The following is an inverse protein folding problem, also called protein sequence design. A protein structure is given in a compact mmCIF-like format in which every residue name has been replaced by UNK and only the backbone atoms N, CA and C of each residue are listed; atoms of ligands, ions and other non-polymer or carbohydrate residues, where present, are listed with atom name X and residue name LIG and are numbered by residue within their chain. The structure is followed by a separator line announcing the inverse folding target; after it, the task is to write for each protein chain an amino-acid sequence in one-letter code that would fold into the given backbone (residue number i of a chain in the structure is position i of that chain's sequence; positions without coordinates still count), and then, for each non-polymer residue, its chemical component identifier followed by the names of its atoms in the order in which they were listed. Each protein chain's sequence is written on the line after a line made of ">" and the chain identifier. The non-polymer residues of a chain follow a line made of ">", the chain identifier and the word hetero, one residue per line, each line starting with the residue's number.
data_IF_235632905409
#
_entry.id   IF_235632905409
#
_cell.length_a   1.000
_cell.length_b   1.000
_cell.length_c   1.000
_cell.angle_alpha   90.00
_cell.angle_beta   90.00
_cell.angle_gamma   90.00
#
_symmetry.space_group_name_H-M   'P 1'
#
loop_
_entity.id
_entity.type
_entity.pdbx_description
1 polymer ?
#
# COMPACT_ATOMS: atom_id res chain seq x y z
N UNK A 1 24.63 -37.72 21.30
CA UNK A 1 23.17 -36.89 20.56
C UNK A 1 22.83 -36.30 21.48
N UNK A 2 22.04 -36.03 22.44
CA UNK A 2 21.39 -35.45 23.74
C UNK A 2 22.58 -33.96 23.88
N UNK A 3 23.21 -33.91 23.63
CA UNK A 3 24.25 -32.53 24.35
C UNK A 3 24.81 -31.88 22.99
N UNK A 4 24.51 -32.14 21.61
CA UNK A 4 23.92 -31.56 20.66
C UNK A 4 22.99 -30.88 19.92
N UNK A 5 21.91 -31.14 20.87
CA UNK A 5 20.36 -30.70 20.74
C UNK A 5 20.30 -29.48 21.55
N UNK A 6 21.01 -29.31 22.30
CA UNK A 6 21.22 -28.38 23.56
C UNK A 6 21.76 -27.43 23.44
N UNK A 7 22.91 -27.79 22.22
CA UNK A 7 23.57 -26.34 21.75
C UNK A 7 22.64 -25.35 20.84
N UNK A 8 21.70 -25.73 19.83
CA UNK A 8 20.57 -25.06 19.06
C UNK A 8 19.36 -24.05 19.55
N UNK A 9 19.33 -24.27 21.07
CA UNK A 9 18.83 -22.87 21.67
C UNK A 9 19.65 -21.85 21.21
N UNK A 10 20.31 -20.93 20.96
CA UNK A 10 20.66 -19.82 20.55
C UNK A 10 19.48 -18.98 20.77
N UNK A 11 19.66 -18.42 21.97
CA UNK A 11 18.87 -17.35 22.79
C UNK A 11 18.53 -16.40 21.31
N UNK A 12 17.50 -16.42 21.20
CA UNK A 12 17.11 -15.11 19.98
C UNK A 12 17.44 -14.10 21.09
N UNK A 13 18.31 -13.12 21.05
CA UNK A 13 18.34 -12.10 22.08
C UNK A 13 17.66 -11.02 21.50
N UNK A 14 16.37 -10.64 21.82
CA UNK A 14 15.48 -10.01 21.77
C UNK A 14 15.97 -8.46 22.05
N UNK A 15 16.50 -7.72 20.54
CA UNK A 15 17.03 -6.32 20.89
C UNK A 15 15.72 -5.18 21.18
N UNK A 16 15.73 -4.86 22.59
CA UNK A 16 15.29 -4.30 23.04
C UNK A 16 15.12 -2.42 22.39
N UNK A 17 14.03 -2.09 21.56
CA UNK A 17 13.93 -0.63 21.14
C UNK A 17 13.36 0.51 22.07
N UNK A 18 13.95 1.19 22.77
CA UNK A 18 13.67 1.55 23.53
C UNK A 18 13.29 3.97 23.23
N UNK A 19 11.86 3.75 23.29
CA UNK A 19 11.46 5.04 22.95
C UNK A 19 10.98 6.12 24.52
N UNK A 20 11.75 7.22 24.61
CA UNK A 20 11.56 8.14 25.48
C UNK A 20 9.72 9.05 24.93
N UNK A 21 9.29 9.09 25.92
CA UNK A 21 7.57 9.13 25.61
C UNK A 21 7.54 10.75 25.55
N UNK A 22 8.40 11.40 26.25
CA UNK A 22 8.24 13.10 26.33
C UNK A 22 8.53 13.39 24.97
N UNK A 23 9.63 13.33 24.40
CA UNK A 23 10.27 13.56 22.96
C UNK A 23 9.53 13.60 21.94
N UNK A 24 8.38 11.97 21.91
CA UNK A 24 7.22 12.03 20.95
C UNK A 24 5.94 12.95 21.17
N UNK A 25 5.71 13.90 22.73
CA UNK A 25 4.82 14.70 23.01
C UNK A 25 5.50 16.26 22.38
N UNK A 26 6.79 16.33 22.54
CA UNK A 26 7.02 17.73 22.47
C UNK A 26 7.52 18.10 20.83
N UNK A 27 7.30 18.16 19.65
CA UNK A 27 7.51 18.64 18.83
C UNK A 27 9.33 18.65 18.36
N UNK A 28 9.64 17.54 17.37
CA UNK A 28 10.96 17.27 16.69
C UNK A 28 11.54 16.27 17.86
N UNK A 29 11.22 14.79 17.40
CA UNK A 29 11.98 13.60 17.72
C UNK A 29 13.00 13.73 17.94
N UNK A 30 13.61 13.74 18.94
CA UNK A 30 15.40 13.34 19.12
C UNK A 30 14.98 12.14 20.04
N UNK A 31 15.78 11.10 18.81
CA UNK A 31 15.55 9.70 19.68
C UNK A 31 17.26 9.78 20.66
N UNK A 32 17.01 9.72 21.60
CA UNK A 32 17.97 9.49 22.45
C UNK A 32 17.86 7.77 22.88
N UNK A 33 18.21 6.91 21.86
CA UNK A 33 18.81 5.43 22.49
C UNK A 33 19.48 5.52 23.89
N UNK A 34 18.44 5.05 24.96
CA UNK A 34 18.88 4.28 26.02
C UNK A 34 20.30 3.05 25.83
N UNK A 35 21.22 3.43 25.87
CA UNK A 35 21.97 2.75 25.47
C UNK A 35 22.63 2.06 26.84
N UNK A 36 22.31 0.61 27.41
CA UNK A 36 22.93 0.28 28.47
C UNK A 36 24.28 -0.10 27.87
N UNK A 37 24.83 0.85 28.58
CA UNK A 37 26.37 1.01 27.78
C UNK A 37 27.26 -0.47 27.76
N UNK A 38 26.65 -1.38 27.72
CA UNK A 38 27.40 -2.69 27.38
C UNK A 38 26.51 -3.62 26.26
N UNK A 39 25.54 -3.48 25.71
CA UNK A 39 25.07 -4.38 24.62
C UNK A 39 25.80 -3.77 23.42
N UNK A 40 26.66 -4.33 22.52
CA UNK A 40 26.92 -3.93 21.19
C UNK A 40 26.14 -4.44 20.26
N UNK A 41 25.12 -5.35 20.32
CA UNK A 41 23.56 -5.25 19.59
C UNK A 41 22.29 -4.26 19.64
N UNK A 42 22.75 -3.30 20.24
CA UNK A 42 21.80 -2.00 20.36
C UNK A 42 21.40 -1.34 19.11
N UNK A 43 20.49 -1.50 18.22
CA UNK A 43 20.33 -0.70 17.43
C UNK A 43 19.73 0.51 17.52
N UNK A 44 20.47 1.47 16.94
CA UNK A 44 19.44 3.21 17.22
C UNK A 44 18.74 2.97 16.08
N UNK A 45 17.24 3.21 16.80
CA UNK A 45 16.33 3.32 15.65
C UNK A 45 16.15 4.88 15.04
N UNK A 46 16.79 5.15 13.86
CA UNK A 46 16.85 6.24 12.66
C UNK A 46 15.18 6.52 12.71
N UNK A 47 14.72 7.92 13.11
CA UNK A 47 13.60 8.33 12.46
C UNK A 47 13.60 8.54 10.91
N UNK A 48 12.67 7.37 10.46
CA UNK A 48 12.50 7.92 8.84
C UNK A 48 11.71 9.01 8.97
N UNK A 49 12.42 9.44 8.52
CA UNK A 49 11.98 11.08 8.64
C UNK A 49 10.89 12.33 9.11
N UNK A 50 10.94 13.41 8.77
CA UNK A 50 9.93 14.41 9.70
C UNK A 50 8.39 14.36 9.81
N UNK A 51 7.83 13.01 9.77
CA UNK A 51 6.74 12.49 10.00
C UNK A 51 6.16 11.60 11.35
N UNK A 52 7.13 11.69 12.59
CA UNK A 52 6.91 10.88 13.75
C UNK A 52 6.95 9.33 12.97
N UNK A 53 7.27 8.22 12.39
CA UNK A 53 6.69 7.43 12.02
C UNK A 53 8.37 6.66 12.61
N UNK A 54 8.18 5.60 13.40
CA UNK A 54 9.39 4.71 13.94
C UNK A 54 9.14 3.69 13.53
N UNK A 55 10.24 2.93 12.53
CA UNK A 55 10.51 1.35 12.46
C UNK A 55 11.06 0.45 13.15
N UNK A 56 10.52 -0.95 12.96
CA UNK A 56 10.78 -1.74 13.97
C UNK A 56 10.88 -3.26 13.26
N UNK A 57 11.60 -3.82 13.54
CA UNK A 57 11.66 -5.62 13.07
C UNK A 57 10.57 -6.21 13.56
N UNK A 58 10.12 -7.02 13.19
CA UNK A 58 8.98 -8.04 13.47
C UNK A 58 9.65 -8.83 14.33
N UNK A 59 9.26 -8.91 15.62
CA UNK A 59 9.25 -9.86 16.74
C UNK A 59 10.31 -9.04 18.23
N UNK A 60 10.96 -7.90 17.34
CA UNK A 60 11.55 -6.99 18.49
C UNK A 60 10.75 -6.48 19.73
N UNK A 61 10.95 -6.15 20.88
CA UNK A 61 10.25 -5.76 22.03
C UNK A 61 10.87 -3.82 21.51
N UNK A 62 9.23 -3.26 21.88
CA UNK A 62 9.47 -2.07 22.33
C UNK A 62 9.71 -1.16 23.13
N UNK A 63 10.37 -0.75 23.99
CA UNK A 63 10.00 0.18 24.95
C UNK A 63 9.64 1.18 25.38
N UNK A 64 8.55 1.66 25.94
CA UNK A 64 8.43 2.82 25.86
C UNK A 64 9.03 3.53 27.46
N UNK A 65 9.63 4.51 27.79
CA UNK A 65 10.07 4.89 28.69
C UNK A 65 9.68 6.23 29.08
N UNK A 66 8.83 6.22 30.71
CA UNK A 66 8.37 7.72 30.49
C UNK A 66 9.05 8.29 32.01
N UNK A 67 9.88 9.22 32.09
CA UNK A 67 10.44 9.64 32.85
C UNK A 67 9.73 9.82 34.49
N UNK A 68 10.12 9.48 35.49
CA UNK A 68 9.71 9.77 36.89
C UNK A 68 8.73 11.37 36.98
N UNK A 69 9.55 12.47 36.65
CA UNK A 69 9.12 13.87 36.90
C UNK A 69 8.58 13.93 35.97
N UNK A 70 7.89 13.85 34.82
CA UNK A 70 7.18 13.57 34.21
C UNK A 70 5.73 13.81 34.13
N UNK A 71 4.88 15.42 33.82
CA UNK A 71 3.96 15.35 33.89
C UNK A 71 2.73 14.22 33.39
N UNK A 72 3.21 13.08 32.53
CA UNK A 72 2.25 12.26 32.21
C UNK A 72 2.72 10.57 33.21
N UNK A 73 3.49 11.47 34.58
CA UNK A 73 3.84 9.94 35.00
C UNK A 73 2.45 10.33 35.86
N UNK A 74 1.70 10.18 36.03
CA UNK A 74 0.17 10.27 37.03
C UNK A 74 -0.78 8.83 36.07
N UNK A 75 -0.63 7.68 36.91
CA UNK A 75 -1.21 6.59 36.45
C UNK A 75 -1.03 6.13 34.95
N UNK A 76 0.00 6.12 34.22
CA UNK A 76 0.13 6.22 33.02
C UNK A 76 -0.22 4.87 32.21
N UNK A 77 -0.87 4.99 31.29
CA UNK A 77 -1.25 3.34 30.46
C UNK A 77 -1.05 3.48 29.28
N UNK A 78 -0.32 2.88 28.45
CA UNK A 78 -0.15 2.63 27.13
C UNK A 78 -1.33 2.18 26.49
N UNK A 79 -1.89 2.68 25.36
CA UNK A 79 -3.10 2.32 24.53
C UNK A 79 -2.48 1.94 23.06
N UNK A 80 -2.72 0.73 22.57
CA UNK A 80 -2.55 0.35 21.39
C UNK A 80 -3.69 -0.56 20.64
N UNK A 81 -3.49 -0.52 19.15
CA UNK A 81 -4.06 -1.40 18.85
C UNK A 81 -2.87 -2.76 17.83
N UNK A 82 -1.25 -2.48 18.63
CA UNK A 82 -0.71 -4.20 18.38
C UNK A 82 -1.21 -4.65 18.78
N UNK A 83 -1.31 -6.21 18.28
CA UNK A 83 -1.58 -7.80 18.77
C UNK A 83 -0.98 -8.25 19.68
N UNK A 84 -2.11 -8.53 20.33
CA UNK A 84 -0.50 -9.19 21.52
C UNK A 84 -0.45 -10.75 20.72
N UNK A 85 -0.63 -11.02 19.86
CA UNK A 85 -0.23 -12.41 19.29
C UNK A 85 0.07 -12.44 18.42
N UNK A 86 1.55 -13.84 17.45
CA UNK A 86 1.51 -13.35 15.87
C UNK A 86 0.39 -13.94 15.39
N UNK A 87 -0.63 -14.67 15.82
CA UNK A 87 -1.72 -14.94 14.77
C UNK A 87 -2.59 -13.05 14.79
N UNK A 88 -2.98 -13.13 13.90
CA UNK A 88 -3.64 -12.17 13.36
C UNK A 88 -4.99 -11.99 12.29
N UNK A 89 -5.62 -13.35 12.44
CA UNK A 89 -6.75 -13.61 11.81
C UNK A 89 -7.25 -12.91 12.29
N UNK A 90 -8.21 -12.69 13.63
CA UNK A 90 -8.91 -11.76 14.36
C UNK A 90 -8.60 -10.86 14.67
N UNK A 91 -7.49 -9.92 13.86
CA UNK A 91 -7.05 -8.57 13.82
C UNK A 91 -7.75 -7.77 13.81
N UNK A 92 -8.67 -6.54 14.42
CA UNK A 92 -9.24 -5.78 14.38
C UNK A 92 -8.59 -4.34 14.38
N UNK A 93 -8.06 -3.63 13.59
CA UNK A 93 -7.45 -2.02 14.05
C UNK A 93 -7.94 -1.16 14.70
N UNK A 94 -9.44 -1.09 14.80
CA UNK A 94 -10.43 -0.34 15.75
C UNK A 94 -10.11 -0.89 17.22
N UNK A 95 -9.64 -1.98 17.54
CA UNK A 95 -9.89 -2.90 18.54
C UNK A 95 -8.50 -2.31 18.95
N UNK A 96 -8.48 -1.80 20.88
CA UNK A 96 -7.34 -0.90 21.43
C UNK A 96 -7.60 -1.69 22.55
N UNK A 97 -6.29 -1.77 23.44
CA UNK A 97 -5.83 -2.66 24.79
C UNK A 97 -5.16 -1.45 25.13
N UNK A 98 -4.73 -1.70 26.50
CA UNK A 98 -4.58 -0.92 27.59
C UNK A 98 -3.18 -1.56 28.03
N UNK A 99 -1.94 -1.08 28.20
CA UNK A 99 -1.01 -1.92 28.95
C UNK A 99 -0.45 -0.58 30.06
N UNK A 100 -0.15 -0.87 31.04
CA UNK A 100 0.24 -0.45 32.59
C UNK A 100 1.90 0.00 32.00
N UNK A 101 1.91 0.97 32.63
CA UNK A 101 3.75 1.00 32.67
C UNK A 101 4.08 0.56 34.01
N UNK A 102 5.11 -0.22 34.35
CA UNK A 102 5.94 -0.50 35.81
C UNK A 102 6.98 0.12 36.14
N UNK A 103 7.23 0.50 37.00
CA UNK A 103 8.23 1.59 37.80
C UNK A 103 9.76 0.43 37.73
N UNK A 104 10.14 0.78 36.66
CA UNK A 104 11.47 0.21 37.23
C UNK A 104 12.63 -0.11 38.72
N UNK A 105 11.95 0.74 39.41
CA UNK A 105 12.69 0.76 40.59
C UNK A 105 11.83 1.34 41.59
N UNK A 106 11.67 1.22 43.06
CA UNK A 106 9.88 1.56 43.23
C UNK A 106 9.93 2.83 44.03
N UNK A 107 11.36 3.49 44.06
CA UNK A 107 11.29 5.53 44.51
C UNK A 107 12.10 6.28 43.83
N UNK A 108 12.74 5.34 42.38
CA UNK A 108 13.86 6.44 42.29
C UNK A 108 13.83 6.02 40.10
N UNK A 109 13.02 4.85 40.21
CA UNK A 109 12.96 4.80 38.65
C UNK A 109 11.96 5.09 37.76
N UNK A 110 12.00 5.21 36.33
CA UNK A 110 11.40 5.92 35.33
C UNK A 110 10.23 4.67 35.68
N UNK A 111 9.44 4.96 34.63
CA UNK A 111 7.89 3.66 34.10
C UNK A 111 8.62 3.46 32.79
N UNK A 112 8.28 2.18 32.66
CA UNK A 112 8.68 1.56 31.30
C UNK A 112 7.31 0.34 30.91
N UNK A 113 7.11 0.41 30.17
CA UNK A 113 5.64 -0.49 29.16
C UNK A 113 6.89 -1.10 27.74
N UNK A 114 6.41 -2.40 27.95
CA UNK A 114 7.34 -3.29 26.90
C UNK A 114 6.13 -3.92 26.09
N UNK A 115 6.30 -3.97 24.74
CA UNK A 115 5.18 -4.37 23.60
C UNK A 115 6.33 -5.16 22.68
N UNK A 116 5.56 -6.51 22.69
CA UNK A 116 6.65 -7.01 21.59
C UNK A 116 5.57 -6.86 20.25
N UNK A 117 6.89 -6.45 18.94
CA UNK A 117 6.06 -5.95 17.86
C UNK A 117 5.91 -7.83 17.29
N UNK A 118 4.73 -7.97 17.36
CA UNK A 118 4.06 -9.95 16.91
C UNK A 118 4.48 -9.95 15.34
N UNK A 119 3.46 -8.73 14.99
CA UNK A 119 3.36 -8.93 13.09
C UNK A 119 3.42 -7.73 12.44
N UNK A 120 3.88 -7.90 11.10
CA UNK A 120 4.00 -6.77 10.60
C UNK A 120 3.14 -5.93 10.23
N UNK A 121 2.99 -4.42 10.00
CA UNK A 121 2.05 -3.85 10.18
C UNK A 121 2.25 -2.50 10.57
N UNK A 122 1.51 -1.73 10.62
CA UNK A 122 1.35 -0.32 11.20
C UNK A 122 -0.32 0.13 12.03
N UNK A 123 0.45 0.05 13.46
CA UNK A 123 0.61 0.13 14.32
C UNK A 123 0.22 1.34 14.91
N UNK A 124 -1.03 1.69 16.01
CA UNK A 124 -1.13 3.18 16.54
C UNK A 124 -1.03 3.40 17.94
N UNK A 125 -0.59 4.20 18.32
CA UNK A 125 0.38 3.93 20.19
C UNK A 125 -0.21 5.74 20.93
N UNK A 126 -0.88 5.74 22.05
CA UNK A 126 -1.07 6.68 22.39
C UNK A 126 -1.07 6.70 23.92
N UNK A 127 -0.69 7.39 24.85
CA UNK A 127 -0.50 7.86 26.01
C UNK A 127 -1.40 7.71 26.73
N UNK A 128 -2.15 7.14 27.82
CA UNK A 128 -3.43 7.74 28.98
C UNK A 128 -2.86 7.89 30.00
N UNK A 129 -2.86 9.51 30.18
CA UNK A 129 -2.76 9.54 31.65
C UNK A 129 -3.25 10.36 32.43
N UNK A 130 -3.34 10.35 34.06
CA UNK A 130 -4.51 10.62 35.03
C UNK A 130 -5.14 9.97 35.61
N UNK A 131 -5.97 10.58 36.48
CA UNK A 131 -7.01 9.98 37.33
C UNK A 131 -8.21 10.20 36.71
N UNK A 132 -8.96 9.28 36.67
CA UNK A 132 -10.56 9.57 36.47
C UNK A 132 -11.05 10.67 35.69
N UNK A 133 -11.69 11.47 35.45
CA UNK A 133 -12.33 12.56 34.79
C UNK A 133 -11.05 14.04 34.57
N UNK A 134 -10.02 13.72 34.80
CA UNK A 134 -9.08 14.05 34.69
C UNK A 134 -7.83 13.72 33.73
N UNK A 135 -8.07 12.52 32.71
CA UNK A 135 -7.60 11.77 31.94
C UNK A 135 -6.92 12.74 30.84
N UNK A 136 -5.96 12.96 30.33
CA UNK A 136 -5.27 13.52 29.45
C UNK A 136 -4.80 12.09 28.22
N UNK A 137 -5.19 12.37 27.14
CA UNK A 137 -4.87 11.96 26.05
C UNK A 137 -3.32 12.15 25.46
N UNK A 138 -2.71 11.96 25.24
CA UNK A 138 -1.75 12.43 24.62
C UNK A 138 -1.86 12.70 22.51
N UNK A 139 -1.64 13.03 21.57
CA UNK A 139 -1.38 12.36 20.51
C UNK A 139 -1.03 11.15 19.52
N UNK A 140 -1.78 10.69 18.62
CA UNK A 140 -1.65 9.28 18.29
C UNK A 140 -0.36 9.53 17.29
N UNK A 141 0.59 8.13 17.56
CA UNK A 141 1.87 7.89 16.89
C UNK A 141 1.36 6.47 16.24
N UNK A 142 2.43 6.55 15.16
CA UNK A 142 2.54 4.98 14.73
C UNK A 142 3.78 4.83 15.01
N UNK A 143 4.08 3.53 15.10
CA UNK A 143 5.33 2.14 14.60
C UNK A 143 4.63 1.52 13.46
N UNK A 144 5.23 1.40 12.69
CA UNK A 144 5.59 0.85 11.35
C UNK A 144 6.99 -0.53 11.66
N UNK A 145 6.08 -1.75 11.60
CA UNK A 145 7.02 -3.21 11.86
C UNK A 145 7.03 -3.77 10.29
N UNK A 146 7.92 -4.01 10.35
CA UNK A 146 9.02 -4.31 9.25
C UNK A 146 8.46 -5.97 8.92
N UNK A 147 8.26 -6.39 7.15
CA UNK A 147 7.91 -7.87 7.28
C UNK A 147 9.28 -8.95 7.32
N UNK A 148 9.03 -9.70 8.07
CA UNK A 148 9.97 -10.84 8.07
C UNK A 148 9.81 -11.82 6.74
N UNK A 149 10.55 -10.51 5.81
CA UNK A 149 10.93 -11.35 4.83
C UNK A 149 12.30 -12.35 4.61
N UNK A 150 11.47 -13.77 3.74
CA UNK A 150 13.02 -14.53 3.70
C UNK A 150 12.66 -15.43 3.09
N UNK A 151 13.99 -15.78 2.30
CA UNK A 151 14.65 -16.16 1.13
C UNK A 151 15.17 -17.62 1.55
N UNK A 152 14.57 -18.97 1.16
CA UNK A 152 15.34 -20.20 1.47
C UNK A 152 14.97 -20.59 3.16
N UNK A 153 14.62 -19.40 4.37
CA UNK A 153 14.69 -19.37 5.27
C UNK A 153 15.25 -18.76 5.88
N UNK A 154 16.32 -17.68 5.01
CA UNK A 154 17.12 -16.38 5.52
C UNK A 154 16.64 -15.54 5.36
N UNK A 155 16.78 -14.54 6.49
CA UNK A 155 15.99 -13.39 6.58
C UNK A 155 16.37 -11.92 5.64
N UNK A 156 15.75 -11.34 4.95
CA UNK A 156 15.94 -10.56 4.09
C UNK A 156 15.92 -9.18 4.44
N UNK A 157 16.75 -8.04 4.40
CA UNK A 157 16.67 -6.52 5.07
C UNK A 157 15.40 -6.10 3.74
N UNK A 158 14.70 -5.20 4.25
CA UNK A 158 14.26 -4.36 3.11
C UNK A 158 15.29 -3.52 2.26
N UNK A 159 15.93 -3.08 2.88
CA UNK A 159 17.37 -2.55 1.78
C UNK A 159 18.07 -3.27 1.07
N UNK A 160 17.75 -4.77 0.62
CA UNK A 160 18.30 -5.30 0.05
C UNK A 160 17.40 -5.80 -1.16
N UNK A 161 16.33 -5.60 -0.87
CA UNK A 161 15.66 -5.90 -2.15
C UNK A 161 15.50 -4.98 -3.35
N UNK A 162 15.76 -6.19 -4.36
CA UNK A 162 15.96 -5.80 -5.63
C UNK A 162 14.79 -6.09 -6.74
N UNK A 163 14.00 -5.15 -7.22
CA UNK A 163 12.51 -5.49 -7.24
C UNK A 163 12.62 -5.41 -9.33
N UNK A 164 12.15 -6.52 -9.84
CA UNK A 164 12.60 -6.62 -11.70
C UNK A 164 10.88 -6.40 -11.58
N UNK A 165 9.92 -5.49 -12.59
CA UNK A 165 8.39 -5.31 -13.21
C UNK A 165 8.57 -6.25 -14.32
N UNK A 166 7.53 -7.04 -14.69
CA UNK A 166 7.20 -7.74 -15.81
C UNK A 166 5.93 -7.05 -15.70
N UNK A 167 5.00 -6.97 -17.23
CA UNK A 167 3.79 -6.68 -17.04
C UNK A 167 3.80 -8.58 -18.03
N UNK A 168 2.44 -8.73 -16.75
CA UNK A 168 2.40 -10.38 -16.84
C UNK A 168 1.28 -10.86 -17.64
N UNK A 169 0.41 -10.16 -18.44
CA UNK A 169 0.32 -10.24 -19.93
C UNK A 169 1.26 -10.26 -21.02
N UNK A 170 2.69 -9.93 -20.81
CA UNK A 170 3.53 -10.07 -22.07
C UNK A 170 4.31 -11.38 -21.58
N UNK A 171 4.32 -11.77 -20.47
CA UNK A 171 4.61 -12.83 -20.11
C UNK A 171 4.86 -14.00 -20.85
N UNK A 172 3.34 -14.78 -21.57
CA UNK A 172 2.91 -15.47 -22.55
C UNK A 172 2.39 -16.33 -20.99
N UNK A 173 2.36 -18.04 -21.42
CA UNK A 173 1.99 -19.31 -20.60
C UNK A 173 2.81 -19.33 -19.12
N UNK A 174 2.35 -19.67 -17.91
CA UNK A 174 2.63 -19.53 -16.59
C UNK A 174 4.04 -20.53 -16.96
N UNK A 175 4.06 -21.48 -17.87
CA UNK A 175 5.24 -22.74 -17.62
C UNK A 175 6.68 -21.54 -18.51
N UNK A 176 6.49 -20.30 -19.25
CA UNK A 176 7.30 -19.82 -20.00
C UNK A 176 7.96 -18.81 -18.66
N UNK A 177 7.14 -18.32 -17.47
CA UNK A 177 7.63 -17.50 -16.45
C UNK A 177 8.98 -17.66 -16.53
N UNK A 178 9.34 -18.91 -15.96
CA UNK A 178 10.20 -19.46 -15.28
C UNK A 178 12.02 -18.88 -16.14
N UNK A 179 11.40 -19.34 -17.54
CA UNK A 179 12.59 -18.78 -18.38
C UNK A 179 12.77 -17.09 -18.38
N UNK A 180 11.69 -16.48 -18.03
CA UNK A 180 11.94 -15.11 -18.19
C UNK A 180 12.90 -14.61 -16.96
N UNK A 181 12.32 -14.75 -15.82
CA UNK A 181 12.65 -14.83 -14.68
C UNK A 181 13.85 -14.86 -14.42
N UNK A 182 14.98 -16.38 -14.91
CA UNK A 182 15.89 -16.84 -14.98
C UNK A 182 16.92 -15.73 -14.98
N UNK A 183 16.73 -14.71 -15.89
CA UNK A 183 17.97 -13.71 -16.72
C UNK A 183 17.93 -12.54 -15.78
N UNK A 184 16.57 -12.38 -15.07
CA UNK A 184 16.65 -11.22 -13.90
C UNK A 184 17.24 -11.44 -11.80
N UNK A 185 17.53 -12.84 -12.02
CA UNK A 185 17.56 -13.68 -10.82
C UNK A 185 18.87 -13.89 -10.93
N UNK A 186 19.65 -13.85 -11.75
CA UNK A 186 21.11 -13.82 -12.77
C UNK A 186 21.83 -12.52 -12.45
N UNK A 187 21.12 -11.56 -13.01
CA UNK A 187 21.30 -10.13 -12.90
C UNK A 187 21.01 -9.86 -11.09
N UNK A 188 21.08 -10.62 -10.45
CA UNK A 188 20.90 -9.96 -9.02
C UNK A 188 19.51 -9.40 -8.27
N UNK A 189 18.49 -9.27 -9.02
CA UNK A 189 17.38 -9.14 -8.71
C UNK A 189 16.55 -10.41 -7.98
N UNK A 190 15.81 -9.90 -6.79
CA UNK A 190 15.94 -11.05 -5.73
C UNK A 190 14.06 -10.29 -5.47
N UNK A 191 13.40 -9.69 -5.77
CA UNK A 191 11.81 -9.77 -6.28
C UNK A 191 11.40 -9.43 -7.59
N UNK A 192 10.50 -10.73 -7.88
CA UNK A 192 9.84 -10.24 -9.03
C UNK A 192 8.17 -9.34 -8.79
N UNK A 193 8.38 -8.32 -9.42
CA UNK A 193 6.65 -7.80 -9.72
C UNK A 193 6.30 -7.88 -10.47
N UNK A 194 5.04 -8.40 -10.48
CA UNK A 194 3.91 -8.95 -11.95
C UNK A 194 2.82 -7.50 -11.59
N UNK A 195 2.73 -7.27 -12.94
CA UNK A 195 1.07 -6.60 -12.95
C UNK A 195 0.18 -7.58 -12.77
N UNK A 196 -1.27 -7.00 -12.65
CA UNK A 196 -2.28 -7.98 -12.17
C UNK A 196 -2.42 -9.11 -13.40
N UNK A 197 -2.89 -10.14 -12.14
CA UNK A 197 -2.93 -11.58 -12.79
C UNK A 197 -4.15 -11.71 -13.10
N UNK A 198 -5.10 -11.24 -12.66
CA UNK A 198 -6.88 -11.33 -13.07
C UNK A 198 -7.01 -10.98 -13.99
N UNK A 199 -8.27 -11.53 -14.80
CA UNK A 199 -8.67 -11.48 -16.49
C UNK A 199 -8.63 -9.95 -16.52
N UNK A 200 -8.26 -9.61 -17.79
CA UNK A 200 -7.96 -8.40 -18.15
C UNK A 200 -9.03 -8.39 -19.62
N UNK A 201 -9.90 -6.96 -19.71
CA UNK A 201 -10.32 -6.35 -20.76
C UNK A 201 -9.66 -5.78 -22.15
N UNK A 202 -10.52 -5.86 -22.93
CA UNK A 202 -9.95 -5.76 -24.47
C UNK A 202 -9.14 -4.13 -24.47
N UNK A 203 -8.75 -3.26 -23.56
CA UNK A 203 -7.88 -2.60 -23.29
C UNK A 203 -6.41 -3.18 -23.53
N UNK A 204 -5.45 -2.55 -24.17
CA UNK A 204 -3.85 -3.08 -23.92
C UNK A 204 -3.28 -2.23 -22.57
N UNK A 205 -4.03 -2.29 -21.60
CA UNK A 205 -2.98 -1.76 -20.72
C UNK A 205 -3.30 -2.94 -19.47
N UNK A 206 -2.30 -2.87 -18.79
CA UNK A 206 -2.19 -4.09 -18.08
C UNK A 206 -2.94 -4.24 -16.87
N UNK A 207 -3.61 -3.20 -16.53
CA UNK A 207 -4.32 -2.25 -15.30
C UNK A 207 -6.41 -2.61 -15.36
N UNK A 208 -6.51 -3.08 -16.68
CA UNK A 208 -8.03 -2.79 -16.59
C UNK A 208 -8.50 -4.25 -16.73
N UNK A 209 -8.89 -4.48 -15.26
CA UNK A 209 -9.47 -5.54 -14.89
C UNK A 209 -11.44 -5.89 -15.03
N UNK A 210 -11.05 -6.99 -15.57
CA UNK A 210 -12.70 -6.86 -15.90
C UNK A 210 -13.34 -8.21 -14.94
N UNK A 211 -13.01 -8.88 -14.72
CA UNK A 211 -13.13 -10.03 -13.66
C UNK A 211 -11.95 -9.89 -12.33
N UNK A 212 -12.10 -9.65 -11.33
CA UNK A 212 -10.92 -9.94 -10.21
C UNK A 212 -11.11 -11.26 -9.46
N UNK A 213 -12.29 -12.12 -9.94
CA UNK A 213 -12.19 -13.30 -9.43
C UNK A 213 -11.63 -14.48 -10.46
N UNK A 214 -11.69 -13.99 -11.20
CA UNK A 214 -10.70 -14.93 -12.04
C UNK A 214 -9.37 -14.43 -12.90
N UNK A 215 -8.55 -15.71 -13.21
CA UNK A 215 -6.84 -15.96 -13.53
C UNK A 215 -7.29 -15.29 -14.93
N UNK A 216 -6.67 -14.80 -15.84
CA UNK A 216 -6.42 -14.33 -17.16
C UNK A 216 -5.96 -15.74 -17.88
N UNK A 217 -6.97 -15.60 -19.17
CA UNK A 217 -7.18 -17.01 -19.76
C UNK A 217 -5.43 -17.17 -21.03
N UNK A 218 -5.58 -16.06 -21.17
CA UNK A 218 -3.52 -15.57 -21.64
C UNK A 218 -2.57 -16.39 -20.88
N UNK A 219 -3.18 -16.92 -19.83
CA UNK A 219 -1.57 -17.84 -19.10
C UNK A 219 -1.92 -18.73 -19.19
N UNK A 220 -2.92 -19.66 -19.58
CA UNK A 220 -3.27 -20.94 -19.84
C UNK A 220 -3.29 -21.66 -21.23
N UNK A 221 -2.36 -22.32 -21.68
CA UNK A 221 -2.67 -23.63 -22.83
C UNK A 221 -4.29 -23.90 -23.00
N UNK A 222 -4.69 -24.25 -24.04
CA UNK A 222 -6.08 -24.70 -24.26
C UNK A 222 -6.19 -25.80 -23.39
N UNK A 223 -5.57 -26.73 -22.96
CA UNK A 223 -6.07 -27.66 -22.22
C UNK A 223 -6.30 -27.40 -20.30
N UNK A 224 -5.41 -26.15 -20.00
CA UNK A 224 -5.52 -25.44 -18.56
C UNK A 224 -6.26 -24.69 -18.26
N UNK A 225 -7.23 -24.14 -19.68
CA UNK A 225 -8.36 -22.92 -19.81
C UNK A 225 -9.19 -23.88 -19.09
N UNK A 226 -9.38 -25.01 -19.72
CA UNK A 226 -10.30 -25.87 -18.96
C UNK A 226 -10.89 -26.66 -17.30
N UNK A 227 -9.79 -26.03 -16.85
CA UNK A 227 -9.57 -26.25 -15.42
C UNK A 227 -10.44 -25.10 -14.75
N UNK A 228 -10.75 -25.98 -13.59
CA UNK A 228 -11.52 -25.19 -12.40
C UNK A 228 -10.54 -24.05 -11.91
N UNK A 229 -11.10 -22.95 -11.66
CA UNK A 229 -10.52 -22.15 -11.11
C UNK A 229 -9.31 -21.93 -9.77
N UNK A 230 -9.95 -23.20 -8.92
CA UNK A 230 -8.81 -23.74 -8.02
C UNK A 230 -7.24 -24.12 -8.59
N UNK A 231 -7.99 -25.39 -9.67
CA UNK A 231 -6.33 -25.88 -10.57
C UNK A 231 -6.01 -24.83 -11.37
N UNK A 232 -6.24 -24.29 -11.85
CA UNK A 232 -5.48 -22.45 -12.00
C UNK A 232 -5.06 -21.84 -11.16
N UNK A 233 -5.37 -21.57 -10.32
CA UNK A 233 -4.74 -21.09 -9.26
C UNK A 233 -3.46 -21.91 -8.44
N UNK A 234 -3.63 -23.27 -8.63
CA UNK A 234 -2.54 -24.23 -7.92
C UNK A 234 -1.56 -24.52 -9.13
N UNK A 235 -1.71 -23.91 -9.81
CA UNK A 235 -0.76 -24.03 -11.33
C UNK A 235 -0.41 -22.57 -11.24
N UNK A 236 -0.72 -21.44 -10.82
CA UNK A 236 -0.20 -20.46 -10.70
C UNK A 236 1.10 -20.27 -9.45
N UNK A 237 0.26 -20.64 -8.31
CA UNK A 237 1.06 -21.47 -6.99
C UNK A 237 2.42 -21.88 -7.18
N UNK A 238 1.97 -22.93 -8.21
CA UNK A 238 3.28 -23.39 -8.17
C UNK A 238 4.61 -22.64 -9.00
N UNK A 239 3.85 -22.11 -10.40
CA UNK A 239 4.69 -21.36 -11.19
C UNK A 239 5.89 -20.33 -9.56
N UNK A 240 4.84 -19.38 -9.22
CA UNK A 240 5.28 -18.87 -7.95
C UNK A 240 6.45 -19.68 -7.24
N UNK A 241 5.83 -20.49 -6.55
CA UNK A 241 6.78 -21.89 -5.69
C UNK A 241 8.72 -22.41 -6.69
N UNK A 242 7.99 -22.39 -7.75
CA UNK A 242 9.62 -22.54 -8.68
C UNK A 242 10.06 -21.44 -8.89
N UNK A 243 9.59 -19.96 -8.53
CA UNK A 243 10.69 -18.63 -9.15
C UNK A 243 11.15 -18.59 -7.60
N UNK A 244 10.38 -19.00 -6.53
CA UNK A 244 11.17 -18.68 -4.91
C UNK A 244 12.17 -19.98 -5.08
N UNK A 245 12.16 -21.21 -5.66
CA UNK A 245 12.46 -22.23 -4.76
C UNK A 245 14.23 -22.42 -5.67
N UNK A 246 13.83 -21.87 -7.40
CA UNK A 246 14.60 -22.21 -8.39
C UNK A 246 16.06 -20.73 -8.36
N UNK A 247 14.81 -19.98 -8.09
CA UNK A 247 15.62 -18.45 -8.13
C UNK A 247 16.21 -17.38 -7.23
N UNK A 248 15.45 -17.92 -6.36
CA UNK A 248 15.36 -16.88 -4.59
C UNK A 248 14.72 -15.88 -4.93
N UNK A 249 13.71 -15.97 -5.49
CA UNK A 249 13.14 -14.67 -5.69
C UNK A 249 11.43 -14.49 -5.10
N UNK A 250 11.41 -13.42 -4.47
CA UNK A 250 10.03 -13.13 -3.89
C UNK A 250 9.43 -12.96 -4.84
N UNK A 251 7.89 -12.92 -4.64
CA UNK A 251 6.98 -12.26 -5.91
C UNK A 251 6.08 -11.14 -5.20
N UNK A 252 6.12 -10.30 -6.14
CA UNK A 252 4.75 -9.22 -5.76
C UNK A 252 3.98 -9.37 -6.88
N UNK A 253 2.50 -9.02 -6.51
CA UNK A 253 1.37 -9.07 -8.00
C UNK A 253 0.66 -7.94 -7.51
N UNK A 254 -0.08 -6.82 -7.94
CA UNK A 254 -0.72 -5.89 -8.18
C UNK A 254 -2.11 -6.31 -7.98
N UNK A 255 -2.49 -5.65 -6.81
CA UNK A 255 -3.99 -5.76 -6.66
C UNK A 255 -5.45 -4.54 -6.81
N UNK A 256 -5.79 -4.79 -7.47
CA UNK A 256 -7.18 -3.43 -7.53
C UNK A 256 -8.15 -4.30 -7.07
N UNK A 257 -8.53 -3.24 -6.19
CA UNK A 257 -9.99 -2.96 -5.43
C UNK A 257 -10.63 -1.87 -5.63
N UNK A 258 -10.39 -0.70 -6.60
CA UNK A 258 -10.58 0.55 -6.56
C UNK A 258 -11.77 0.74 -7.47
N UNK A 259 -11.35 -0.16 -8.80
CA UNK A 259 -12.67 0.11 -9.99
C UNK A 259 -12.23 -1.31 -10.96
N UNK A 260 -13.11 -1.40 -11.72
CA UNK A 260 -13.19 -2.43 -12.35
C UNK A 260 -13.62 -1.47 -13.65
N UNK A 261 -12.62 -2.24 -14.69
CA UNK A 261 -12.97 -1.90 -16.39
C UNK A 261 -14.44 -1.39 -17.17
N UNK A 262 -14.62 -0.95 -17.83
CA UNK A 262 -15.69 -0.76 -18.45
C UNK A 262 -16.52 -1.71 -19.13
N UNK A 263 -15.75 -2.64 -19.45
CA UNK A 263 -16.00 -3.96 -20.12
C UNK A 263 -16.68 -5.11 -19.11
N UNK A 264 -16.12 -4.75 -17.75
CA UNK A 264 -17.09 -5.89 -16.52
C UNK A 264 -18.44 -6.37 -16.61
N UNK A 265 -18.79 -7.59 -16.88
CA UNK A 265 -19.73 -8.26 -16.54
C UNK A 265 -20.35 -7.29 -15.43
N UNK A 266 -19.48 -6.89 -14.14
CA UNK A 266 -20.20 -6.75 -13.17
C UNK A 266 -20.89 -5.46 -13.32
N UNK A 267 -20.23 -4.08 -14.24
CA UNK A 267 -20.75 -3.04 -14.17
C UNK A 267 -21.79 -2.98 -15.35
N UNK A 268 -22.52 -3.82 -16.04
CA UNK A 268 -23.95 -4.08 -16.83
C UNK A 268 -24.48 -4.85 -15.74
N UNK A 269 -24.46 -5.55 -14.69
CA UNK A 269 -25.31 -6.00 -13.59
C UNK A 269 -25.42 -5.65 -12.79
N UNK A 270 -24.13 -4.35 -12.47
CA UNK A 270 -24.55 -3.66 -10.86
C UNK A 270 -24.04 -2.14 -11.84
N UNK A 271 -25.51 -1.42 -12.82
CA UNK A 271 -25.00 0.01 -13.19
C UNK A 271 -24.42 0.77 -12.25
N UNK A 272 -25.19 0.55 -11.19
CA UNK A 272 -25.05 2.15 -9.72
C UNK A 272 -23.80 1.98 -9.18
N UNK A 273 -22.77 0.45 -9.39
CA UNK A 273 -21.65 0.95 -8.90
C UNK A 273 -20.85 1.76 -10.15
N UNK A 274 -20.89 1.85 -11.17
CA UNK A 274 -20.58 2.73 -12.08
C UNK A 274 -21.01 4.54 -12.05
N UNK A 275 -20.19 5.45 -12.31
CA UNK A 275 -20.15 6.73 -12.71
C UNK A 275 -21.41 6.79 -13.76
N UNK A 276 -22.78 7.38 -13.29
CA UNK A 276 -23.55 7.65 -14.48
C UNK A 276 -24.55 8.97 -13.84
N UNK A 277 -25.17 9.30 -15.46
CA UNK A 277 -26.12 10.72 -14.35
C UNK A 277 -26.98 10.74 -13.79
N UNK A 278 -27.26 9.36 -13.34
CA UNK A 278 -28.31 8.93 -11.89
C UNK A 278 -27.61 9.71 -10.34
N UNK A 279 -26.28 9.01 -10.72
CA UNK A 279 -25.37 9.28 -9.45
C UNK A 279 -24.54 10.05 -9.40
N UNK A 280 -24.00 10.40 -10.75
CA UNK A 280 -22.96 11.67 -10.51
C UNK A 280 -23.53 12.42 -11.84
N UNK A 281 -24.09 13.54 -11.51
CA UNK A 281 -24.98 14.26 -12.14
C UNK A 281 -24.02 15.27 -12.75
N UNK A 282 -23.07 15.44 -11.87
CA UNK A 282 -22.11 16.46 -11.80
C UNK A 282 -20.82 16.10 -12.77
N UNK A 283 -20.67 14.73 -13.28
CA UNK A 283 -19.81 14.26 -14.25
C UNK A 283 -20.56 14.70 -15.61
N UNK A 284 -21.53 15.31 -16.22
CA UNK A 284 -22.51 15.20 -17.33
C UNK A 284 -21.52 15.72 -18.21
N UNK A 285 -20.26 16.61 -18.19
CA UNK A 285 -19.97 17.37 -19.29
C UNK A 285 -18.72 16.41 -19.76
N UNK A 286 -18.29 15.58 -18.57
CA UNK A 286 -17.27 14.47 -18.62
C UNK A 286 -17.46 13.46 -19.74
N UNK A 287 -19.16 13.05 -19.48
CA UNK A 287 -20.12 12.26 -19.83
C UNK A 287 -20.19 12.58 -21.65
N UNK A 288 -20.35 13.75 -22.03
CA UNK A 288 -20.53 15.04 -23.26
C UNK A 288 -18.77 14.63 -23.51
N UNK A 289 -17.87 14.90 -23.37
CA UNK A 289 -16.97 15.23 -23.96
C UNK A 289 -16.21 13.40 -24.43
N UNK A 290 -16.74 12.10 -23.57
CA UNK A 290 -16.30 11.39 -24.33
C UNK A 290 -17.17 10.84 -25.72
N UNK A 291 -19.02 11.32 -25.28
CA UNK A 291 -19.71 11.44 -26.43
C UNK A 291 -19.12 11.97 -27.15
N UNK A 292 -18.49 13.47 -27.25
CA UNK A 292 -18.43 14.08 -28.74
C UNK A 292 -16.53 13.97 -29.16
N UNK A 293 -15.82 12.96 -27.87
CA UNK A 293 -14.70 12.54 -28.65
C UNK A 293 -15.12 10.89 -29.92
N UNK A 294 -15.70 10.30 -28.98
CA UNK A 294 -16.33 9.33 -30.09
C UNK A 294 -17.25 9.75 -31.71
N UNK A 295 -17.86 10.84 -31.45
CA UNK A 295 -18.62 11.05 -32.36
C UNK A 295 -17.42 11.92 -33.42
N UNK A 296 -16.61 12.66 -33.17
CA UNK A 296 -15.05 13.12 -33.75
C UNK A 296 -14.49 12.20 -34.39
N UNK A 297 -13.85 10.86 -33.25
CA UNK A 297 -13.45 9.96 -34.07
C UNK A 297 -14.19 9.29 -35.46
N UNK A 298 -15.32 9.39 -35.29
CA UNK A 298 -16.27 8.66 -35.96
C UNK A 298 -16.51 9.57 -37.45
N UNK A 299 -15.99 10.78 -37.22
CA UNK A 299 -16.13 11.81 -38.50
C UNK A 299 -14.65 11.47 -39.11
N UNK A 300 -13.80 11.44 -38.45
CA UNK A 300 -12.41 11.72 -38.82
C UNK A 300 -12.47 9.83 -39.53
N UNK A 301 -12.83 9.26 -38.82
CA UNK A 301 -12.46 7.87 -39.94
C UNK A 301 -13.31 7.59 -41.24
N UNK A 302 -14.92 8.25 -40.98
CA UNK A 302 -15.48 8.68 -42.54
C UNK A 302 -14.85 9.92 -43.34
N UNK A 303 -13.92 9.98 -43.18
CA UNK A 303 -13.43 11.58 -43.78
C UNK A 303 -14.21 12.68 -43.96
N UNK A 304 -15.24 13.12 -42.41
CA UNK A 304 -15.73 14.17 -42.92
C UNK A 304 -15.46 15.20 -42.29
N UNK A 305 -14.15 14.94 -41.59
CA UNK A 305 -13.34 16.58 -40.74
C UNK A 305 -12.20 17.43 -42.46
N UNK A 306 -12.53 18.10 -42.43
CA UNK A 306 -11.70 18.60 -43.89
C UNK A 306 -10.20 19.29 -43.32
N UNK A 307 -9.59 18.56 -43.98
CA UNK A 307 -7.92 19.13 -43.79
C UNK A 307 -7.01 18.30 -42.81
N UNK A 308 -8.17 17.11 -42.38
CA UNK A 308 -7.83 15.88 -41.79
C UNK A 308 -7.43 14.18 -42.30
N UNK A 309 -6.70 13.56 -41.75
CA UNK A 309 -6.85 11.98 -42.27
C UNK A 309 -7.06 11.59 -41.75
N UNK A 310 -7.89 10.10 -41.71
CA UNK A 310 -8.12 9.26 -41.01
C UNK A 310 -7.63 8.21 -40.36
N UNK A 311 -5.86 8.38 -40.81
CA UNK A 311 -4.97 7.78 -40.22
C UNK A 311 -3.28 8.50 -39.42
N UNK A 312 -3.81 9.03 -38.20
CA UNK A 312 -2.13 9.04 -37.75
C UNK A 312 -0.85 9.17 -38.29
N UNK A 313 -0.01 9.53 -39.08
CA UNK A 313 1.41 9.25 -39.18
C UNK A 313 2.34 9.85 -39.19
N UNK A 314 2.16 11.40 -38.75
CA UNK A 314 3.43 12.26 -38.35
C UNK A 314 2.61 12.72 -37.19
N UNK A 315 3.40 13.84 -36.18
CA UNK A 315 3.46 14.65 -35.92
C UNK A 315 2.51 15.62 -35.60
N UNK A 316 2.78 16.27 -37.21
CA UNK A 316 1.85 17.24 -37.81
C UNK A 316 0.17 16.60 -38.00
N UNK A 317 0.13 15.27 -38.38
CA UNK A 317 -1.45 14.98 -37.98
C UNK A 317 -2.05 15.29 -36.92
N UNK A 318 -1.12 14.88 -35.77
CA UNK A 318 -1.83 15.01 -34.36
C UNK A 318 -1.99 16.24 -33.93
N UNK A 319 -1.22 17.28 -34.45
CA UNK A 319 -1.20 18.82 -34.00
C UNK A 319 -2.59 19.34 -34.64
N UNK A 320 -2.51 19.02 -36.14
CA UNK A 320 -4.08 19.62 -36.35
C UNK A 320 -4.79 18.72 -36.18
N UNK A 321 -5.17 17.71 -35.23
CA UNK A 321 -5.96 17.14 -35.24
C UNK A 321 -6.15 17.84 -33.39
N UNK A 322 -5.39 18.44 -32.70
CA UNK A 322 -5.33 19.39 -31.85
C UNK A 322 -5.68 20.45 -31.37
N UNK A 323 -5.27 20.88 -33.06
CA UNK A 323 -5.79 22.34 -33.67
C UNK A 323 -7.35 22.74 -33.51
N UNK A 324 -7.82 21.33 -34.58
CA UNK A 324 -9.68 21.19 -34.62
C UNK A 324 -10.23 20.92 -33.74
N UNK A 325 -9.40 20.02 -32.63
CA UNK A 325 -10.02 19.38 -31.13
C UNK A 325 -10.53 20.85 -30.58
N UNK A 326 -9.52 22.08 -30.20
CA UNK A 326 -9.41 23.23 -29.57
C UNK A 326 -10.35 24.22 -30.43
N UNK A 327 -10.52 24.44 -31.41
CA UNK A 327 -11.18 25.28 -31.78
C UNK A 327 -12.39 24.97 -32.16
N UNK A 328 -12.88 23.28 -32.12
CA UNK A 328 -14.32 23.05 -32.52
C UNK A 328 -14.69 22.54 -31.16
N UNK A 329 -14.43 21.90 -30.66
CA UNK A 329 -14.82 20.70 -29.64
C UNK A 329 -15.03 21.29 -28.02
N UNK A 330 -13.57 21.49 -27.64
CA UNK A 330 -13.81 21.67 -26.57
C UNK A 330 -13.97 23.42 -26.17
N UNK A 331 -14.24 24.26 -26.75
CA UNK A 331 -15.04 25.12 -26.18
C UNK A 331 -16.16 24.81 -25.86
N UNK A 332 -17.03 24.17 -26.76
CA UNK A 332 -18.52 23.55 -26.07
C UNK A 332 -18.83 22.56 -24.81
N UNK A 333 -17.43 21.62 -24.48
CA UNK A 333 -17.18 21.28 -23.70
C UNK A 333 -17.71 21.62 -21.90
N UNK A 334 -16.84 23.39 -21.99
CA UNK A 334 -16.58 23.23 -20.40
C UNK A 334 -15.98 23.33 -19.58
N UNK A 335 -15.02 22.17 -19.95
CA UNK A 335 -13.74 21.33 -19.08
C UNK A 335 -13.68 22.23 -18.25
N UNK A 336 -13.54 23.52 -17.72
CA UNK A 336 -12.56 24.41 -17.12
C UNK A 336 -13.88 24.11 -15.91
N UNK A 337 -14.78 24.10 -15.79
CA UNK A 337 -16.09 23.70 -15.00
C UNK A 337 -15.72 22.83 -13.68
N UNK A 338 -14.64 21.61 -14.49
CA UNK A 338 -14.23 21.02 -13.25
C UNK A 338 -12.80 21.08 -12.95
N UNK A 339 -12.19 21.53 -13.64
CA UNK A 339 -10.29 21.56 -13.27
C UNK A 339 -10.01 23.17 -12.82
N UNK A 340 -10.59 23.99 -12.52
CA UNK A 340 -10.72 25.40 -12.21
C UNK A 340 -11.18 25.96 -11.17
N UNK A 341 -12.69 24.82 -10.67
CA UNK A 341 -13.59 25.46 -9.53
C UNK A 341 -12.88 24.36 -7.79
N UNK A 342 -12.14 25.87 -7.55
CA UNK A 342 -11.91 25.52 -5.81
C UNK A 342 -13.04 25.33 -5.24
N UNK A 343 -13.85 24.18 -5.10
CA UNK A 343 -14.62 24.53 -4.11
C UNK A 343 -14.75 25.18 -3.08
N UNK A 344 -14.45 24.93 -2.12
CA UNK A 344 -14.12 25.63 -0.66
C UNK A 344 -13.86 27.15 -0.99
N UNK A 345 -12.76 27.59 -2.03
CA UNK A 345 -12.57 29.11 -2.11
C UNK A 345 -14.03 29.84 -2.86
N UNK A 346 -14.46 28.75 -3.70
CA UNK A 346 -16.01 29.50 -4.43
C UNK A 346 -17.20 29.52 -2.86
N UNK A 347 -17.37 28.66 -2.38
CA UNK A 347 -17.97 28.11 -0.79
C UNK A 347 -17.80 29.40 0.47
N UNK A 348 -16.43 29.69 0.61
CA UNK A 348 -16.19 31.19 1.20
C UNK A 348 -16.86 32.30 0.58
N UNK A 349 -16.24 32.89 -0.58
CA UNK A 349 -16.34 33.99 -1.42
C UNK A 349 -18.26 33.85 -1.48
N UNK A 350 -19.03 32.91 -1.59
CA UNK A 350 -20.35 33.33 -2.14
C UNK A 350 -20.93 33.48 -0.46
N UNK A 351 -20.32 33.05 0.92
CA UNK A 351 -20.41 33.13 2.08
C UNK A 351 -20.37 34.50 2.64
N UNK A 352 -19.18 35.43 1.82
CA UNK A 352 -18.52 36.48 2.25
C UNK A 352 -19.49 37.36 1.67
N UNK A 353 -20.33 37.28 0.46
CA UNK A 353 -20.88 37.97 -0.92
C UNK A 353 -22.34 37.72 0.04
N UNK A 354 -23.13 36.74 0.71
CA UNK A 354 -24.19 36.69 1.73
C UNK A 354 -24.21 37.78 2.53
N UNK A 355 -23.13 38.10 3.20
CA UNK A 355 -22.86 38.93 4.56
C UNK A 355 -22.87 40.24 3.95
N UNK A 356 -22.48 40.52 2.93
CA UNK A 356 -22.65 41.83 2.23
C UNK A 356 -23.92 42.96 1.83
#
# INVERSE_FOLDING_TARGET
>A
EETEALSRRRHTRHIIHSIQVETLVGSLISHRTCTDKHDPDSFEIRPVDTLGVCMVPCGQVVRFCLPRDSNLARDPMLHTNAPESPDISAFDRTSFRLIPFTCSTPLVGDFLADVVMHAAGSYDFHLISGFDDERYRTPTWQILVEPDLRIQGQPVALSSLCVQSYVSRSMGLLDDWAAHVRFSSYCGYNVIHFSPVQKLGKSPSPFTIVDPLSLDPSFFNRVQQSLSHGEQLALLAKTVETLHQKFNCLCIVDMIYSYANSDSEWLRDHPECAFNMRNSPHLRSALTLDLSLYDFSLRLYQHKIPGLHSRVRTNEDVDRIIDVMQADLFPCMRLWEFYIAHTDQLVEEFRTALQR
#
